data_IF_120171453525
#
_entry.id   IF_120171453525
#
_cell.length_a   1.000
_cell.length_b   1.000
_cell.length_c   1.000
_cell.angle_alpha   90.00
_cell.angle_beta   90.00
_cell.angle_gamma   90.00
#
_symmetry.space_group_name_H-M   'P 1'
#
loop_
_entity.id
_entity.type
_entity.pdbx_description
1 polymer ?
#
# COMPACT_ATOMS: atom_id res chain seq x y z
N UNK A 1 19.80 -16.31 -13.75
CA UNK A 1 19.44 -14.95 -13.26
C UNK A 1 19.82 -14.00 -14.13
N UNK A 2 19.57 -13.22 -14.85
CA UNK A 2 20.23 -11.78 -15.30
C UNK A 2 20.20 -11.30 -14.00
N UNK A 3 21.31 -11.02 -14.12
CA UNK A 3 21.91 -9.58 -13.08
C UNK A 3 21.93 -8.48 -13.65
N UNK A 4 20.43 -7.91 -13.25
CA UNK A 4 20.35 -6.49 -13.60
C UNK A 4 21.25 -5.17 -13.70
N UNK A 5 21.10 -4.60 -14.15
CA UNK A 5 22.14 -3.74 -14.66
C UNK A 5 21.96 -3.03 -13.27
N UNK A 6 22.67 -2.67 -11.92
CA UNK A 6 22.71 -2.28 -10.75
C UNK A 6 22.21 -1.10 -10.67
N UNK A 7 22.49 -0.27 -11.41
CA UNK A 7 21.81 1.01 -11.20
C UNK A 7 20.02 1.34 -11.48
N UNK A 8 19.93 0.05 -11.93
CA UNK A 8 18.21 0.56 -12.80
C UNK A 8 17.46 -0.25 -11.88
N UNK A 9 17.59 -1.43 -10.99
CA UNK A 9 17.12 -2.19 -10.32
C UNK A 9 16.86 -1.58 -8.71
N UNK A 10 18.32 -0.79 -8.37
CA UNK A 10 18.25 0.09 -7.18
C UNK A 10 17.01 1.21 -6.86
N UNK A 11 17.13 1.78 -8.58
CA UNK A 11 16.23 3.14 -8.53
C UNK A 11 14.90 3.03 -8.29
N UNK A 12 14.18 1.72 -8.94
CA UNK A 12 12.39 1.59 -9.01
C UNK A 12 12.18 0.90 -7.53
N UNK A 13 13.00 0.19 -7.02
CA UNK A 13 13.12 -0.43 -5.50
C UNK A 13 13.14 0.90 -4.32
N UNK A 14 14.06 1.97 -4.34
CA UNK A 14 14.29 3.21 -3.45
C UNK A 14 12.81 3.69 -4.11
N UNK A 15 12.39 3.77 -5.02
CA UNK A 15 11.07 4.59 -5.07
C UNK A 15 9.90 3.76 -4.32
N UNK A 16 9.58 2.17 -4.76
CA UNK A 16 8.74 1.74 -4.14
C UNK A 16 8.73 1.78 -2.72
N UNK A 17 10.08 1.99 -2.17
CA UNK A 17 10.12 2.11 -0.94
C UNK A 17 9.87 3.57 -0.12
N UNK A 18 10.17 4.63 -1.19
CA UNK A 18 9.38 5.64 -0.73
C UNK A 18 8.09 5.63 -0.46
N UNK A 19 7.35 5.15 -1.72
CA UNK A 19 5.41 5.37 -1.38
C UNK A 19 5.35 4.30 -0.53
N UNK A 20 5.91 2.90 0.27
CA UNK A 20 5.73 2.45 1.13
C UNK A 20 5.68 3.27 2.41
N UNK A 21 7.28 3.89 2.46
CA UNK A 21 7.24 4.91 3.72
C UNK A 21 6.20 5.80 3.60
N UNK A 22 5.58 6.59 2.68
CA UNK A 22 4.40 7.07 2.64
C UNK A 22 3.02 6.96 3.30
N UNK A 23 3.00 5.42 3.04
CA UNK A 23 1.99 4.90 2.91
C UNK A 23 1.85 4.26 4.70
N UNK A 24 2.97 4.14 5.47
CA UNK A 24 3.28 3.92 6.74
C UNK A 24 3.40 5.06 6.99
N UNK A 25 3.51 6.01 7.08
CA UNK A 25 3.55 7.54 7.30
C UNK A 25 1.97 7.70 7.48
N UNK A 26 0.76 7.30 7.23
CA UNK A 26 -0.88 7.66 7.07
C UNK A 26 -1.47 7.25 8.55
N UNK A 27 -0.87 6.65 8.94
CA UNK A 27 -1.66 6.26 10.49
C UNK A 27 -1.35 7.35 11.50
N UNK A 28 0.10 8.02 11.24
CA UNK A 28 0.55 9.25 11.94
C UNK A 28 -0.04 10.42 11.79
N UNK A 29 -0.57 10.26 10.82
CA UNK A 29 -1.60 11.88 10.44
C UNK A 29 -3.10 11.84 11.79
N UNK A 30 -2.95 13.15 12.33
CA UNK A 30 -3.92 13.14 13.86
C UNK A 30 -5.51 13.08 13.08
N UNK A 31 -5.75 13.30 11.96
CA UNK A 31 -6.99 13.12 11.40
C UNK A 31 -7.51 12.22 11.01
N UNK A 32 -9.06 11.79 11.16
CA UNK A 32 -9.96 10.61 11.14
C UNK A 32 -9.88 11.08 9.34
N UNK A 33 -10.01 9.37 9.04
CA UNK A 33 -10.16 9.87 7.66
C UNK A 33 -9.71 10.91 6.13
N UNK A 34 -9.27 11.49 7.13
CA UNK A 34 -7.55 11.78 6.15
C UNK A 34 -6.45 11.16 5.42
N UNK A 35 -6.02 9.73 6.87
CA UNK A 35 -5.65 9.01 6.47
C UNK A 35 -6.11 8.05 5.31
N UNK A 36 -7.04 7.43 5.65
CA UNK A 36 -7.37 6.67 4.50
C UNK A 36 -7.39 7.15 3.27
N UNK A 37 -7.75 8.39 2.96
CA UNK A 37 -7.71 9.24 1.51
C UNK A 37 -6.24 9.43 1.33
N UNK A 38 -5.49 10.08 2.43
CA UNK A 38 -4.00 9.69 1.91
C UNK A 38 -3.25 8.94 1.27
N UNK A 39 -3.79 7.34 1.99
CA UNK A 39 -3.43 6.50 1.61
C UNK A 39 -3.86 6.11 0.35
N UNK A 40 -5.08 6.13 0.03
CA UNK A 40 -5.53 5.89 -0.78
C UNK A 40 -5.10 6.52 -2.70
N UNK A 41 -4.48 7.71 -2.53
CA UNK A 41 -3.86 8.70 -3.28
C UNK A 41 -2.36 8.08 -3.41
N UNK A 42 -1.61 7.97 -2.40
CA UNK A 42 -0.37 7.44 -2.22
C UNK A 42 -0.15 6.11 -3.10
N UNK A 43 -1.43 5.08 -2.67
CA UNK A 43 -1.60 4.20 -3.63
C UNK A 43 -1.67 4.21 -5.09
N UNK A 44 -2.84 5.14 -5.93
CA UNK A 44 -2.68 5.82 -6.94
C UNK A 44 -1.60 6.55 -7.88
N UNK A 45 -0.61 7.18 -6.69
CA UNK A 45 0.29 7.17 -7.03
C UNK A 45 1.27 6.38 -8.04
N UNK A 46 2.12 5.43 -6.67
CA UNK A 46 2.90 4.48 -6.50
C UNK A 46 2.36 3.54 -7.63
N UNK A 47 1.37 2.90 -7.75
CA UNK A 47 0.52 2.39 -9.24
C UNK A 47 0.51 2.42 -10.70
N UNK A 48 0.81 3.80 -10.34
CA UNK A 48 0.56 5.24 -11.87
C UNK A 48 2.09 4.96 -12.42
N UNK A 49 2.64 4.99 -10.89
CA UNK A 49 4.96 5.11 -11.48
C UNK A 49 5.12 3.65 -11.59
N UNK A 50 4.59 2.36 -10.73
CA UNK A 50 4.85 1.36 -11.71
C UNK A 50 4.49 0.94 -12.74
N UNK A 51 3.42 1.32 -13.47
CA UNK A 51 2.80 1.23 -14.61
C UNK A 51 3.26 1.75 -16.11
N UNK A 52 3.56 3.33 -15.43
CA UNK A 52 4.48 4.32 -16.47
C UNK A 52 6.06 3.71 -16.59
N UNK A 53 6.83 2.98 -15.74
CA UNK A 53 8.10 2.60 -16.13
C UNK A 53 7.93 1.32 -17.19
N UNK A 54 6.61 0.55 -17.21
CA UNK A 54 6.50 0.17 -18.81
C UNK A 54 5.49 0.57 -19.43
N UNK A 55 5.71 2.12 -19.48
CA UNK A 55 4.51 2.68 -20.64
C UNK A 55 3.16 1.83 -21.01
N UNK A 56 2.51 1.39 -19.77
CA UNK A 56 0.96 0.40 -19.48
C UNK A 56 0.48 1.62 -18.84
N UNK A 57 -0.62 1.57 -19.69
CA UNK A 57 -2.06 2.75 -19.40
C UNK A 57 -3.08 1.78 -19.15
N UNK A 58 -3.42 1.38 -17.90
CA UNK A 58 -4.54 1.14 -17.24
C UNK A 58 -5.83 2.45 -16.90
N UNK A 59 -7.33 1.23 -17.25
CA UNK A 59 -7.88 2.65 -16.89
C UNK A 59 -8.28 2.76 -15.77
N UNK A 60 -8.53 4.24 -14.93
CA UNK A 60 -8.49 4.68 -13.43
C UNK A 60 -9.43 3.49 -13.05
N UNK A 61 -10.16 3.02 -13.26
CA UNK A 61 -10.83 1.94 -12.40
C UNK A 61 -9.83 0.29 -12.17
N UNK A 62 -9.04 0.45 -13.55
CA UNK A 62 -8.50 -1.04 -13.51
C UNK A 62 -7.30 -0.70 -12.85
N UNK A 63 -6.36 0.52 -12.63
CA UNK A 63 -5.83 1.31 -11.67
C UNK A 63 -6.18 0.89 -9.79
N UNK A 64 -7.04 1.38 -9.75
CA UNK A 64 -8.01 0.98 -8.82
C UNK A 64 -8.07 -0.49 -8.00
N UNK A 65 -8.60 -1.50 -8.91
CA UNK A 65 -8.33 -2.56 -8.71
C UNK A 65 -6.49 -3.31 -8.48
N UNK A 66 -5.99 -2.74 -9.68
CA UNK A 66 -4.77 -3.44 -9.12
C UNK A 66 -3.61 -2.72 -7.68
N UNK A 67 -4.04 -1.63 -7.47
CA UNK A 67 -3.95 -1.02 -5.99
C UNK A 67 -4.50 -1.35 -4.98
N UNK A 68 -5.44 -1.75 -4.62
CA UNK A 68 -6.54 -2.64 -3.91
C UNK A 68 -7.34 -1.70 -3.57
N UNK A 69 -7.94 -0.55 -4.18
CA UNK A 69 -8.68 0.20 -3.32
C UNK A 69 -10.26 -0.26 -4.21
N UNK A 70 -10.55 -1.22 -4.62
CA UNK A 70 -11.98 -1.70 -4.92
C UNK A 70 -12.98 -0.98 -4.02
N UNK A 71 -14.19 -0.62 -4.67
CA UNK A 71 -15.39 -0.03 -3.89
C UNK A 71 -15.81 -0.97 -3.17
N UNK A 72 -15.55 -1.45 -2.18
CA UNK A 72 -16.56 -2.16 -0.98
C UNK A 72 -17.56 -1.09 -0.69
N UNK A 73 -18.31 -1.80 -1.35
CA UNK A 73 -19.87 -1.16 -1.27
C UNK A 73 -19.95 -0.18 -0.07
N UNK A 74 -20.39 1.42 -0.47
CA UNK A 74 -20.06 2.09 0.39
C UNK A 74 -21.62 2.44 1.04
N UNK A 75 -21.99 1.36 0.85
CA UNK A 75 -23.72 1.79 1.11
C UNK A 75 -24.45 0.94 2.44
N UNK A 76 -23.52 -0.02 3.08
CA UNK A 76 -24.14 -0.11 4.33
C UNK A 76 -24.06 0.65 5.95
N UNK A 77 -23.23 1.56 6.00
CA UNK A 77 -23.11 2.22 6.72
C UNK A 77 -23.61 3.87 7.02
N UNK A 78 -24.15 4.46 6.08
CA UNK A 78 -24.59 5.98 6.13
C UNK A 78 -25.61 6.16 6.76
N UNK A 79 -26.51 4.99 7.65
CA UNK A 79 -27.64 5.63 8.04
C UNK A 79 -27.16 5.45 9.36
N UNK A 80 -26.02 5.06 9.99
CA UNK A 80 -25.84 5.41 11.75
C UNK A 80 -24.84 7.16 11.97
N UNK A 81 -24.69 8.04 11.01
CA UNK A 81 -23.87 8.73 11.25
C UNK A 81 -24.64 10.15 11.83
N UNK A 82 -26.01 10.48 11.62
CA UNK A 82 -27.04 11.49 12.12
C UNK A 82 -26.97 11.50 13.60
N UNK A 83 -26.99 10.47 14.03
CA UNK A 83 -26.58 10.34 15.73
C UNK A 83 -25.33 10.27 16.76
N UNK A 84 -24.28 10.44 16.30
CA UNK A 84 -22.85 10.15 16.58
C UNK A 84 -22.11 10.76 16.52
N UNK A 85 -22.36 12.09 15.42
CA UNK A 85 -21.91 13.17 15.29
C UNK A 85 -21.84 14.01 16.80
N UNK A 86 -22.42 14.63 17.60
CA UNK A 86 -21.52 15.27 18.62
C UNK A 86 -21.13 14.50 19.58
N UNK A 87 -21.19 13.10 19.96
CA UNK A 87 -20.42 12.49 20.74
C UNK A 87 -19.11 12.30 20.42
N UNK A 88 -18.87 12.50 19.00
CA UNK A 88 -17.28 12.11 18.67
C UNK A 88 -16.51 13.59 18.77
N UNK A 89 -17.06 14.98 18.97
CA UNK A 89 -16.00 15.79 19.39
C UNK A 89 -15.69 16.00 21.06
N UNK A 90 -16.60 15.54 21.65
CA UNK A 90 -15.77 15.48 23.17
C UNK A 90 -14.96 14.21 23.28
N UNK A 91 -15.01 13.12 22.90
CA UNK A 91 -14.41 12.26 22.56
C UNK A 91 -12.64 12.54 21.98
N UNK A 92 -12.82 12.90 20.70
CA UNK A 92 -11.47 13.47 20.00
C UNK A 92 -10.64 14.24 20.93
N UNK A 93 -11.12 15.34 21.42
CA UNK A 93 -10.64 16.28 22.98
C UNK A 93 -10.05 15.51 23.80
N UNK A 94 -10.82 14.35 24.45
CA UNK A 94 -10.33 13.37 25.48
C UNK A 94 -9.01 12.76 25.30
N UNK A 95 -9.22 12.27 24.14
CA UNK A 95 -8.29 11.34 23.13
C UNK A 95 -6.76 11.97 22.98
N UNK A 96 -7.17 13.01 22.69
CA UNK A 96 -5.69 14.18 22.04
C UNK A 96 -5.05 14.86 23.10
N UNK A 97 -5.39 14.14 23.97
CA UNK A 97 -4.33 15.08 25.89
C UNK A 97 -3.60 13.38 25.96
N UNK A 98 -4.13 12.79 26.04
CA UNK A 98 -3.97 11.04 26.63
C UNK A 98 -3.27 10.03 25.52
N UNK A 99 -3.46 10.02 24.24
CA UNK A 99 -3.04 9.58 23.19
C UNK A 99 -1.41 10.13 22.98
N UNK A 100 -1.12 11.10 23.45
CA UNK A 100 0.54 11.40 22.54
C UNK A 100 1.66 10.65 23.15
N UNK A 101 1.77 10.08 24.25
CA UNK A 101 2.90 8.59 24.38
C UNK A 101 2.02 7.27 23.97
N UNK A 102 1.18 7.06 24.42
CA UNK A 102 1.23 5.42 23.80
C UNK A 102 0.70 5.26 22.64
N UNK A 103 0.07 6.29 21.55
CA UNK A 103 0.18 6.14 20.19
C UNK A 103 1.01 5.84 19.42
N UNK A 104 2.16 6.47 20.23
CA UNK A 104 3.31 6.61 19.59
C UNK A 104 3.72 4.91 19.02
N UNK A 105 4.22 4.13 19.91
CA UNK A 105 4.06 2.64 19.72
C UNK A 105 3.29 1.88 19.31
N UNK A 106 2.22 1.96 19.42
CA UNK A 106 0.85 0.76 18.63
C UNK A 106 1.19 1.76 17.43
N UNK A 107 0.91 3.07 16.99
CA UNK A 107 1.29 3.51 15.68
C UNK A 107 2.09 2.82 15.07
N UNK A 108 3.43 2.58 15.64
CA UNK A 108 4.79 2.05 14.84
C UNK A 108 4.62 0.71 14.30
N UNK A 109 3.37 0.04 15.18
CA UNK A 109 3.24 -1.35 14.61
C UNK A 109 2.34 -0.84 13.00
N UNK A 110 1.49 -0.29 13.35
CA UNK A 110 0.39 0.28 12.02
C UNK A 110 1.72 0.56 11.03
N UNK A 111 2.26 1.55 11.35
CA UNK A 111 2.94 2.34 10.14
C UNK A 111 3.97 0.97 9.53
N UNK A 112 4.62 0.14 10.14
CA UNK A 112 5.58 -1.28 9.50
C UNK A 112 4.19 -1.77 8.82
N UNK A 113 3.11 -2.04 9.39
CA UNK A 113 1.98 -3.04 8.73
C UNK A 113 1.62 -2.39 7.54
N UNK A 114 0.86 -1.00 7.62
CA UNK A 114 1.05 -0.42 6.16
C UNK A 114 2.22 -0.17 5.41
N UNK A 115 3.02 0.16 6.05
CA UNK A 115 4.64 0.06 5.14
C UNK A 115 5.01 -1.23 4.19
N UNK A 116 4.72 -2.44 4.92
CA UNK A 116 4.71 -3.39 4.66
C UNK A 116 3.74 -4.06 3.46
N UNK A 117 2.51 -4.03 3.47
CA UNK A 117 1.50 -4.36 2.66
C UNK A 117 1.58 -3.22 1.27
N UNK A 118 2.04 -2.13 1.27
CA UNK A 118 2.39 -1.38 0.56
C UNK A 118 3.39 -1.66 -0.64
N UNK A 119 4.41 -2.30 0.17
CA UNK A 119 6.11 -3.07 -0.38
C UNK A 119 5.90 -3.94 -0.99
N UNK A 120 4.88 -4.86 -0.46
CA UNK A 120 4.57 -5.96 -0.76
C UNK A 120 3.62 -6.43 -2.32
N UNK A 121 2.79 -5.36 -2.15
CA UNK A 121 1.31 -5.47 -3.44
C UNK A 121 2.82 -4.49 -4.42
N UNK A 122 3.47 -3.46 -4.17
CA UNK A 122 4.13 -2.98 -4.78
C UNK A 122 5.24 -3.46 -5.69
N UNK A 123 6.03 -4.40 -4.93
CA UNK A 123 6.87 -5.45 -5.69
C UNK A 123 6.60 -6.56 -6.17
N UNK A 124 5.21 -7.09 -5.65
CA UNK A 124 4.43 -7.86 -6.94
C UNK A 124 3.90 -7.34 -8.42
N UNK A 125 3.22 -5.83 -7.73
CA UNK A 125 2.46 -5.60 -8.67
C UNK A 125 4.04 -5.03 -10.22
N UNK A 126 5.23 -4.71 -9.62
CA UNK A 126 6.31 -4.44 -10.08
C UNK A 126 6.90 -5.67 -11.11
N UNK A 127 7.36 -6.82 -10.57
CA UNK A 127 6.95 -8.40 -11.22
C UNK A 127 6.03 -8.31 -12.10
N UNK A 128 5.02 -8.40 -11.88
CA UNK A 128 3.79 -8.69 -12.62
C UNK A 128 4.25 -8.02 -14.01
N UNK A 129 4.64 -6.73 -13.85
CA UNK A 129 4.89 -5.36 -15.35
C UNK A 129 5.84 -6.30 -15.81
N UNK A 130 7.06 -6.36 -14.90
CA UNK A 130 8.09 -6.92 -15.59
C UNK A 130 8.16 -8.71 -16.68
N UNK A 131 6.92 -9.70 -15.82
CA UNK A 131 6.56 -10.73 -17.05
C UNK A 131 5.22 -10.37 -17.79
N UNK A 132 4.91 -9.47 -17.98
CA UNK A 132 3.86 -8.98 -18.79
C UNK A 132 2.28 -9.88 -19.01
N UNK A 133 2.44 -9.85 -17.16
CA UNK A 133 1.38 -10.67 -16.89
C UNK A 133 -0.17 -9.69 -16.94
N UNK A 134 0.34 -8.24 -17.37
CA UNK A 134 -0.45 -7.70 -17.26
C UNK A 134 -1.14 -6.89 -19.12
N UNK A 135 -0.26 -7.47 -19.95
CA UNK A 135 -0.63 -7.70 -21.25
C UNK A 135 -1.62 -7.98 -21.76
N UNK A 136 -2.44 -6.80 -22.62
CA UNK A 136 -3.29 -7.64 -23.42
C UNK A 136 -3.01 -7.69 -24.79
N UNK A 137 -4.06 -8.17 -25.82
CA UNK A 137 -4.13 -8.09 -26.89
C UNK A 137 -3.14 -6.76 -27.71
N UNK A 138 -3.98 -5.60 -27.27
CA UNK A 138 -3.96 -4.26 -27.17
C UNK A 138 -2.06 -4.00 -26.70
N UNK A 139 -1.55 -3.36 -27.36
CA UNK A 139 -0.44 -3.19 -27.33
C UNK A 139 -0.31 -2.07 -25.79
N UNK A 140 0.21 -2.50 -23.97
CA UNK A 140 0.08 -0.60 -23.97
C UNK A 140 -0.93 -0.60 -23.08
N UNK A 141 -1.90 -1.57 -23.29
CA UNK A 141 -3.11 -1.57 -22.57
C UNK A 141 -3.67 -3.00 -21.32
N UNK A 142 -3.68 -2.24 -20.12
CA UNK A 142 -3.99 -3.20 -19.14
C UNK A 142 -5.19 -3.92 -19.15
N UNK A 143 -5.89 -5.04 -19.63
CA UNK A 143 -7.33 -5.71 -19.64
C UNK A 143 -7.68 -5.68 -18.16
N UNK A 144 -8.91 -5.57 -17.56
CA UNK A 144 -9.75 -5.89 -16.68
C UNK A 144 -9.37 -7.03 -15.89
N UNK A 145 -9.96 -7.88 -16.91
CA UNK A 145 -9.35 -9.52 -16.21
C UNK A 145 -7.97 -10.19 -15.78
N UNK A 146 -6.90 -9.52 -16.90
CA UNK A 146 -5.65 -9.35 -16.02
C UNK A 146 -5.30 -8.39 -14.87
N UNK A 147 -5.64 -7.39 -14.89
CA UNK A 147 -5.66 -6.71 -13.61
C UNK A 147 -6.36 -7.51 -12.19
N UNK A 148 -7.19 -8.03 -12.17
CA UNK A 148 -8.17 -8.92 -11.58
C UNK A 148 -7.43 -10.20 -11.09
N UNK A 149 -7.05 -10.71 -12.09
CA UNK A 149 -5.63 -11.92 -11.94
C UNK A 149 -4.91 -11.76 -11.01
N UNK A 150 -4.05 -10.75 -11.56
CA UNK A 150 -3.18 -10.25 -10.80
C UNK A 150 -2.89 -9.71 -9.53
N UNK A 151 -4.32 -8.90 -9.54
CA UNK A 151 -4.40 -8.93 -8.07
C UNK A 151 -4.79 -9.69 -7.29
N UNK A 152 -5.67 -10.50 -7.96
CA UNK A 152 -5.71 -11.90 -6.48
C UNK A 152 -4.41 -12.62 -6.30
N UNK A 153 -3.32 -12.90 -7.16
CA UNK A 153 -2.54 -13.18 -6.81
C UNK A 153 -1.41 -12.65 -6.26
N UNK A 154 -1.61 -11.28 -5.82
CA UNK A 154 -0.82 -10.63 -5.10
C UNK A 154 -1.19 -10.83 -3.53
N UNK A 155 -2.63 -10.31 -3.41
CA UNK A 155 -3.24 -10.98 -2.00
C UNK A 155 -3.04 -11.92 -1.79
N UNK A 156 -2.92 -13.43 -2.78
CA UNK A 156 -3.25 -15.00 -2.27
C UNK A 156 -1.50 -14.87 -1.85
N UNK A 157 -0.30 -14.37 -2.67
CA UNK A 157 0.93 -14.36 -2.13
C UNK A 157 1.12 -13.77 -0.78
N UNK A 158 0.52 -12.84 -0.19
CA UNK A 158 0.97 -11.59 0.83
C UNK A 158 0.18 -12.37 1.68
N UNK A 159 -0.83 -13.26 1.66
CA UNK A 159 -1.20 -14.11 2.57
C UNK A 159 -0.62 -15.40 2.91
N UNK A 160 -0.23 -16.02 2.12
CA UNK A 160 0.63 -16.85 2.46
C UNK A 160 1.71 -16.69 2.46
N UNK A 161 3.09 -16.20 2.55
CA UNK A 161 4.57 -15.54 3.13
C UNK A 161 4.51 -15.15 4.20
N UNK A 162 5.44 -15.53 5.15
CA UNK A 162 5.52 -15.04 6.55
C UNK A 162 5.88 -13.38 6.58
N UNK A 163 4.94 -12.37 6.92
CA UNK A 163 5.69 -11.13 6.74
C UNK A 163 6.81 -10.59 7.58
N UNK A 164 7.20 -11.57 8.61
CA UNK A 164 7.98 -11.19 9.64
C UNK A 164 9.06 -10.64 9.59
N UNK A 165 9.98 -11.19 8.77
CA UNK A 165 11.33 -10.83 8.53
C UNK A 165 11.45 -9.47 7.81
N UNK A 166 10.66 -8.82 6.90
CA UNK A 166 10.25 -7.88 6.25
C UNK A 166 10.05 -7.03 7.79
N UNK A 167 9.27 -7.12 8.18
CA UNK A 167 8.25 -6.45 9.45
C UNK A 167 9.30 -6.03 10.17
N UNK A 168 10.37 -6.83 11.20
CA UNK A 168 11.20 -6.65 12.13
C UNK A 168 12.39 -5.47 10.86
N UNK A 169 13.20 -5.71 10.14
CA UNK A 169 13.28 -4.56 9.44
C UNK A 169 13.10 -3.56 9.12
N UNK A 170 11.92 -3.36 9.36
CA UNK A 170 10.71 -2.05 8.83
C UNK A 170 10.86 -1.49 9.83
N UNK A 171 10.47 -2.23 11.08
CA UNK A 171 10.08 -1.61 12.93
C UNK A 171 11.45 -0.88 13.01
N UNK A 172 12.64 -1.67 12.94
CA UNK A 172 14.41 -1.45 13.10
C UNK A 172 14.05 0.12 12.63
N UNK A 173 14.05 -0.21 11.44
CA UNK A 173 14.81 1.10 10.58
C UNK A 173 13.92 2.79 10.88
N UNK A 174 12.43 2.35 11.50
CA UNK A 174 11.29 3.21 11.71
C UNK A 174 11.35 3.52 13.37
N UNK A 175 11.79 3.05 14.24
CA UNK A 175 12.30 3.47 15.51
C UNK A 175 13.43 4.16 15.91
N UNK A 176 13.97 4.59 15.07
CA UNK A 176 15.48 5.20 14.93
C UNK A 176 14.80 6.69 14.84
N UNK A 177 13.22 6.89 14.17
CA UNK A 177 13.73 8.14 13.11
C UNK A 177 11.91 8.36 13.41
N UNK A 178 11.58 8.34 14.82
CA UNK A 178 10.35 8.81 14.95
C UNK A 178 10.01 10.27 15.10
N UNK A 179 10.88 10.85 15.04
CA UNK A 179 10.56 12.41 14.84
C UNK A 179 10.18 12.92 13.20
N UNK A 180 11.45 12.17 12.45
CA UNK A 180 10.95 12.59 10.73
C UNK A 180 9.59 11.93 10.64
N UNK A 181 9.74 10.92 10.92
CA UNK A 181 8.16 10.40 10.48
C UNK A 181 7.25 11.61 10.92
N UNK A 182 7.02 11.88 11.90
CA UNK A 182 6.10 13.08 12.95
C UNK A 182 5.78 14.02 11.85
N UNK A 183 7.15 14.33 11.58
CA UNK A 183 7.43 15.43 10.95
C UNK A 183 6.78 15.91 9.22
N UNK A 184 7.26 14.03 8.96
CA UNK A 184 6.93 13.84 6.83
C UNK A 184 5.63 13.31 7.19
N UNK A 185 4.53 12.78 8.33
CA UNK A 185 3.35 12.51 8.17
C UNK A 185 2.58 14.08 7.97
N UNK A 186 2.91 14.95 9.12
CA UNK A 186 2.00 16.62 8.58
C UNK A 186 2.24 17.39 7.59
N UNK A 187 3.32 17.08 7.14
CA UNK A 187 3.77 17.63 5.86
C UNK A 187 2.69 17.17 4.41
N UNK A 188 3.21 15.84 4.46
CA UNK A 188 2.66 15.09 3.75
C UNK A 188 0.51 15.17 3.67
N UNK A 189 0.44 15.17 5.54
CA UNK A 189 -1.26 15.69 5.46
C UNK A 189 -1.30 16.88 4.80
N UNK A 190 -0.58 17.93 5.14
CA UNK A 190 -0.21 19.18 4.25
C UNK A 190 -0.65 19.45 2.59
N UNK A 191 0.82 18.51 1.98
CA UNK A 191 0.35 18.50 0.84
C UNK A 191 -0.41 18.34 0.23
N UNK A 192 -1.62 17.02 0.63
CA UNK A 192 -2.57 16.32 -0.11
C UNK A 192 -3.66 17.21 0.20
N UNK A 193 -3.89 18.00 1.25
CA UNK A 193 -4.93 19.00 1.48
C UNK A 193 -5.05 20.17 0.96
N UNK A 194 -3.79 20.64 0.16
CA UNK A 194 -4.01 21.84 -0.47
C UNK A 194 -3.88 21.12 -2.02
N UNK A 195 -3.33 19.93 -2.06
CA UNK A 195 -3.23 19.21 -3.74
C UNK A 195 -4.90 19.06 -3.61
N UNK A 196 -5.89 19.12 -3.03
CA UNK A 196 -7.23 19.02 -3.42
C UNK A 196 -8.41 19.84 -3.95
N UNK A 197 -7.00 21.47 -4.11
CA UNK A 197 -7.60 22.77 -4.82
C UNK A 197 -6.13 22.73 -5.76
N UNK A 198 -5.56 22.17 -6.03
CA UNK A 198 -4.47 22.00 -7.08
C UNK A 198 -3.65 21.08 -7.04
N UNK A 199 -3.43 20.15 -8.55
CA UNK A 199 -2.68 19.03 -8.10
C UNK A 199 -0.94 19.66 -8.10
N UNK A 200 -0.45 20.26 -8.82
CA UNK A 200 0.66 20.89 -8.55
C UNK A 200 1.33 20.66 -7.08
N UNK A 201 0.65 21.35 -6.19
CA UNK A 201 0.90 21.68 -4.76
C UNK A 201 1.34 19.90 -4.44
N UNK A 202 0.19 18.91 -4.67
CA UNK A 202 0.58 17.63 -4.32
C UNK A 202 2.17 17.26 -4.31
N UNK A 203 2.03 16.82 -6.23
CA UNK A 203 3.64 16.95 -6.81
C UNK A 203 4.77 17.15 -5.86
N UNK A 204 4.70 18.65 -5.77
CA UNK A 204 6.16 19.61 -5.38
C UNK A 204 5.77 18.94 -3.90
N UNK A 205 4.60 18.96 -2.98
CA UNK A 205 4.86 18.10 -1.53
C UNK A 205 5.30 17.26 -1.19
N UNK A 206 5.17 16.16 -2.22
CA UNK A 206 5.80 14.72 -2.29
C UNK A 206 7.17 15.18 -2.81
N UNK A 207 7.45 15.80 -3.59
CA UNK A 207 9.38 15.99 -3.83
C UNK A 207 10.04 16.53 -2.63
N UNK A 208 8.97 17.58 -1.57
CA UNK A 208 10.00 18.22 -0.75
C UNK A 208 9.89 16.74 0.53
N UNK A 209 9.08 16.12 0.30
CA UNK A 209 8.84 14.56 1.62
C UNK A 209 10.07 13.64 0.82
N UNK A 210 9.90 13.64 -0.36
CA UNK A 210 11.58 12.74 -0.51
C UNK A 210 12.69 13.09 -0.10
N UNK A 211 13.11 14.28 -0.51
CA UNK A 211 14.19 15.25 0.30
C UNK A 211 13.82 14.79 1.72
N UNK A 212 13.55 15.25 2.32
CA UNK A 212 13.21 14.91 3.83
C UNK A 212 13.48 13.51 4.22
N UNK A 213 13.31 12.37 3.45
CA UNK A 213 12.98 11.14 3.97
C UNK A 213 14.01 10.69 3.40
N UNK A 214 14.67 10.93 2.32
CA UNK A 214 15.95 9.91 1.39
C UNK A 214 16.97 9.49 2.16
N UNK A 215 17.50 9.64 3.04
CA UNK A 215 18.69 8.77 3.90
C UNK A 215 17.67 8.01 4.72
N UNK A 216 16.14 7.82 5.05
CA UNK A 216 15.45 7.04 5.82
C UNK A 216 15.44 6.17 4.72
N UNK A 217 14.55 6.50 3.07
CA UNK A 217 14.68 5.46 1.93
C UNK A 217 15.84 5.07 1.62
N UNK A 218 16.19 5.24 1.51
CA UNK A 218 17.64 4.84 1.14
C UNK A 218 18.47 3.65 1.92
N UNK A 219 18.38 3.44 3.34
CA UNK A 219 18.82 2.80 4.03
C UNK A 219 18.03 1.71 4.21
N UNK A 220 16.37 1.67 4.17
CA UNK A 220 15.31 0.58 4.43
C UNK A 220 15.53 -0.21 2.51
N UNK A 221 15.83 0.87 1.74
CA UNK A 221 16.04 -0.31 0.26
C UNK A 221 17.08 -0.76 0.18
N UNK A 222 18.32 -0.39 1.03
CA UNK A 222 19.38 -1.07 0.93
C UNK A 222 19.11 -2.45 1.51
N UNK A 223 18.87 -2.03 3.24
CA UNK A 223 18.52 -3.46 4.09
C UNK A 223 17.40 -4.37 3.38
N UNK A 224 16.05 -3.47 3.10
CA UNK A 224 15.50 -4.59 2.13
C UNK A 224 15.50 -5.53 1.04
N UNK A 225 16.36 -4.81 0.06
CA UNK A 225 16.79 -5.45 -1.28
C UNK A 225 17.69 -6.61 -0.76
N UNK A 226 18.43 -6.58 -0.09
CA UNK A 226 19.48 -7.70 0.71
C UNK A 226 18.36 -9.05 1.13
N UNK A 227 17.28 -8.95 1.22
CA UNK A 227 16.01 -9.85 1.70
C UNK A 227 15.90 -10.53 0.48
N UNK A 228 16.86 -11.15 -0.38
CA UNK A 228 16.72 -11.86 -1.94
C UNK A 228 15.83 -12.97 -1.97
N UNK A 229 16.24 -13.81 -0.65
CA UNK A 229 15.78 -15.43 -0.17
C UNK A 229 13.87 -14.44 0.06
N UNK A 230 13.98 -14.13 0.55
CA UNK A 230 12.30 -13.30 0.66
C UNK A 230 11.68 -13.38 -0.28
N UNK A 231 11.99 -12.17 -1.74
CA UNK A 231 11.61 -11.68 -2.27
C UNK A 231 11.11 -12.63 -3.59
N UNK A 232 12.06 -14.02 -3.27
CA UNK A 232 11.93 -15.01 -4.85
C UNK A 232 10.92 -15.67 -4.09
N UNK A 233 10.96 -16.09 -2.70
CA UNK A 233 9.69 -16.72 -2.14
C UNK A 233 8.20 -16.06 -2.39
N UNK A 234 7.92 -15.02 -1.75
CA UNK A 234 7.07 -14.46 -2.08
C UNK A 234 6.57 -14.06 -3.83
N UNK A 235 7.78 -13.91 -5.19
CA UNK A 235 7.42 -14.17 -6.27
C UNK A 235 6.99 -15.59 -6.55
N UNK A 236 7.61 -16.95 -6.22
CA UNK A 236 7.03 -18.08 -6.39
C UNK A 236 5.61 -18.13 -5.66
N UNK A 237 5.50 -18.21 -4.61
CA UNK A 237 3.54 -17.87 -4.36
C UNK A 237 2.61 -17.24 -5.34
N UNK A 238 2.73 -15.94 -5.76
CA UNK A 238 2.58 -15.52 -6.92
C UNK A 238 2.10 -15.32 -8.16
N UNK A 239 3.40 -16.34 -8.64
CA UNK A 239 3.66 -17.23 -9.65
C UNK A 239 2.09 -18.60 -9.82
N UNK A 240 2.57 -18.89 -8.42
CA UNK A 240 1.52 -20.03 -8.57
C UNK A 240 -0.13 -19.83 -8.11
N UNK A 241 -0.61 -18.64 -7.55
CA UNK A 241 -1.81 -17.79 -7.15
C UNK A 241 -2.21 -17.30 -8.41
N UNK A 242 -1.37 -16.51 -10.02
CA UNK A 242 -1.47 -16.06 -10.83
C UNK A 242 -2.28 -17.29 -11.82
N UNK A 243 -1.01 -18.56 -11.92
CA UNK A 243 -1.32 -19.23 -12.94
C UNK A 243 -2.79 -20.05 -12.29
N UNK A 244 -3.38 -20.01 -11.12
CA UNK A 244 -4.58 -20.63 -11.06
C UNK A 244 -5.57 -19.76 -10.99
N UNK A 245 -5.37 -18.10 -10.91
CA UNK A 245 -6.41 -17.44 -11.06
C UNK A 245 -6.52 -17.53 -12.69
N UNK A 246 -5.67 -17.91 -13.74
CA UNK A 246 -6.19 -17.82 -14.55
C UNK A 246 -6.83 -18.91 -15.59
N UNK A 247 -7.20 -19.92 -14.89
CA UNK A 247 -7.36 -21.30 -14.79
C UNK A 247 -8.53 -21.42 -14.79
N UNK A 248 -9.21 -20.60 -13.64
CA UNK A 248 -10.47 -20.71 -12.79
C UNK A 248 -10.92 -19.40 -13.03
N UNK A 249 -11.82 -18.90 -14.18
CA UNK A 249 -11.74 -17.25 -13.76
C UNK A 249 -13.63 -17.42 -13.23
N UNK A 250 -14.05 -18.54 -13.48
CA UNK A 250 -15.73 -18.66 -13.27
C UNK A 250 -16.05 -19.11 -11.59
N UNK A 251 -15.36 -18.95 -10.55
CA UNK A 251 -15.53 -19.10 -9.14
C UNK A 251 -15.64 -18.02 -8.34
N UNK A 252 -15.67 -16.70 -9.38
CA UNK A 252 -15.27 -15.32 -8.46
C UNK A 252 -16.55 -14.28 -8.74
N UNK A 253 -17.53 -14.42 -8.76
CA UNK A 253 -18.74 -13.77 -8.96
C UNK A 253 -19.47 -13.80 -7.66
N UNK A 254 -18.86 -14.72 -6.40
CA UNK A 254 -19.85 -14.12 -4.90
C UNK A 254 -18.41 -14.14 -4.15
N UNK A 255 -18.63 -12.83 -3.51
CA UNK A 255 -17.54 -12.66 -2.63
C UNK A 255 -17.02 -13.58 -1.63
N UNK A 256 -16.57 -12.79 0.01
CA UNK A 256 -16.24 -13.73 0.94
C UNK A 256 -17.75 -13.98 1.88
N UNK A 257 -18.70 -14.83 1.97
CA UNK A 257 -19.98 -15.33 2.60
C UNK A 257 -18.61 -16.04 3.82
N UNK A 258 -18.70 -14.81 4.66
CA UNK A 258 -18.31 -15.28 6.26
C UNK A 258 -19.35 -15.50 6.81
N UNK A 259 -20.04 -17.07 6.32
CA UNK A 259 -20.88 -18.02 7.22
C UNK A 259 -20.80 -18.06 7.97
N UNK A 260 -21.32 -17.74 9.69
CA UNK A 260 -21.45 -17.82 11.20
C UNK A 260 -20.33 -19.28 10.88
N UNK A 261 -19.36 -18.99 11.89
CA UNK A 261 -18.96 -20.26 12.66
C UNK A 261 -20.01 -20.36 13.88
N UNK A 262 -20.89 -22.14 13.44
CA UNK A 262 -21.27 -22.44 13.86
C UNK A 262 -20.33 -23.01 15.48
N UNK A 263 -21.08 -22.98 17.04
CA UNK A 263 -20.14 -23.80 17.85
C UNK A 263 -20.57 -24.79 18.03
N UNK A 264 -20.11 -25.71 17.32
CA UNK A 264 -20.43 -27.15 18.13
C UNK A 264 -20.58 -27.31 19.51
N UNK A 265 -21.59 -28.32 20.15
CA UNK A 265 -22.03 -28.27 21.48
C UNK A 265 -20.82 -29.32 22.21
N UNK A 266 -20.72 -28.62 23.20
CA UNK A 266 -19.56 -29.45 24.69
C UNK A 266 -20.18 -29.42 25.79
#
# INVERSE_FOLDING_TARGET
MPKPSEAGGETWFRRLTFFSLLAGLCPLIPLPFVDDWVLSRVRLYMGREILGLRRLIASPEDLRTLVGLEKKGLWQGCFALTVILPLFKLAVYLIRKIVRKIVLILTLKECSDRFSEVLHEGYLLHAATLRGDLEGEAAGTVPTASARAVRRGIVQACDEVDPRPVHQLIKRGLRGSRWLLATGARRLAAAFRRGRKDPSATEAGLEGEERLLATLVDRLSSSLWLQAAYWQELEEHYLRSVSDARQHPALSSDGPDVGPREAGPG
#
